data_IF_375291176392
#
_entry.id   IF_375291176392
#
_cell.length_a   1.000
_cell.length_b   1.000
_cell.length_c   1.000
_cell.angle_alpha   90.00
_cell.angle_beta   90.00
_cell.angle_gamma   90.00
#
_symmetry.space_group_name_H-M   'P 1'
#
loop_
_entity.id
_entity.type
_entity.pdbx_description
1 polymer ?
#
# COMPACT_ATOMS: atom_id res chain seq x y z
N UNK A 1 -6.58 4.50 -21.04
CA UNK A 1 -5.65 3.32 -20.18
C UNK A 1 -4.85 4.55 -18.97
N UNK A 2 -5.27 4.60 -17.89
CA UNK A 2 -4.68 5.84 -17.28
C UNK A 2 -4.74 5.26 -15.79
N UNK A 3 -3.66 4.46 -15.07
CA UNK A 3 -3.01 4.59 -14.16
C UNK A 3 -2.77 5.89 -13.27
N UNK A 4 -4.49 6.12 -12.52
CA UNK A 4 -5.47 6.59 -11.76
C UNK A 4 -4.89 6.67 -10.54
N UNK A 5 -3.46 6.11 -10.21
CA UNK A 5 -2.82 5.94 -8.53
C UNK A 5 -1.84 6.88 -8.83
N UNK A 6 -2.15 7.65 -7.64
CA UNK A 6 -1.32 8.76 -6.96
C UNK A 6 0.24 7.57 -6.04
N UNK A 7 0.73 6.85 -6.68
CA UNK A 7 2.02 6.40 -6.07
C UNK A 7 2.87 6.82 -5.14
N UNK A 8 3.40 7.16 -4.35
CA UNK A 8 4.60 7.49 -3.99
C UNK A 8 5.81 7.75 -4.68
N UNK A 9 6.17 6.90 -5.48
CA UNK A 9 7.17 7.10 -6.40
C UNK A 9 6.59 8.37 -7.65
N UNK A 10 5.34 8.45 -8.17
CA UNK A 10 5.02 9.48 -8.73
C UNK A 10 5.36 10.65 -8.36
N UNK A 11 4.57 11.07 -6.88
CA UNK A 11 4.44 11.70 -6.42
C UNK A 11 6.04 12.31 -6.19
N UNK A 12 7.23 11.58 -5.92
CA UNK A 12 8.46 11.42 -6.08
C UNK A 12 8.89 12.58 -7.03
N UNK A 13 8.58 11.95 -8.13
CA UNK A 13 9.10 12.39 -9.70
C UNK A 13 8.24 13.86 -9.90
N UNK A 14 6.87 13.91 -9.06
CA UNK A 14 6.49 15.18 -9.34
C UNK A 14 7.32 16.17 -8.22
N UNK A 15 7.72 16.26 -7.14
CA UNK A 15 8.61 16.97 -6.29
C UNK A 15 9.54 17.05 -6.77
N UNK A 16 10.60 16.45 -7.22
CA UNK A 16 11.58 16.68 -8.05
C UNK A 16 11.01 17.40 -9.28
N UNK A 17 10.44 17.72 -10.23
CA UNK A 17 10.18 18.44 -11.29
C UNK A 17 9.55 19.60 -10.99
N UNK A 18 8.75 19.90 -10.27
CA UNK A 18 8.03 21.65 -9.81
C UNK A 18 9.05 21.72 -8.58
N UNK A 19 9.97 21.54 -7.66
CA UNK A 19 10.70 22.06 -6.83
C UNK A 19 12.24 21.86 -6.98
N UNK A 20 12.82 20.88 -7.65
CA UNK A 20 13.83 20.94 -7.94
C UNK A 20 14.63 20.04 -6.56
N UNK A 21 14.10 19.46 -5.73
CA UNK A 21 14.24 18.76 -5.05
C UNK A 21 14.12 17.22 -4.41
N UNK A 22 15.10 16.50 -4.61
CA UNK A 22 15.18 15.04 -4.53
C UNK A 22 14.45 14.64 -3.04
N UNK A 23 13.51 13.54 -2.62
CA UNK A 23 13.43 12.56 -1.60
C UNK A 23 13.69 10.80 -1.96
N UNK A 24 13.95 9.77 -1.32
CA UNK A 24 13.98 9.28 -1.19
C UNK A 24 12.25 8.87 -1.56
N UNK A 25 11.52 7.42 -2.13
CA UNK A 25 9.99 7.15 -1.82
C UNK A 25 9.76 7.04 -0.38
N UNK A 26 10.20 6.47 0.55
CA UNK A 26 10.23 6.62 1.96
C UNK A 26 10.09 7.56 2.45
N UNK A 27 10.73 8.59 2.00
CA UNK A 27 10.59 10.07 2.50
C UNK A 27 9.13 10.50 1.97
N UNK A 28 9.24 10.51 0.84
CA UNK A 28 7.79 10.96 0.54
C UNK A 28 6.53 10.55 1.10
N UNK A 29 6.65 9.04 1.37
CA UNK A 29 5.17 8.17 2.17
C UNK A 29 5.15 8.84 3.45
N UNK A 30 6.29 9.36 4.16
CA UNK A 30 6.55 9.58 5.27
C UNK A 30 6.18 10.98 5.53
N UNK A 31 6.19 12.07 4.17
CA UNK A 31 5.95 13.48 4.21
C UNK A 31 4.60 13.42 3.68
N UNK A 32 3.72 12.28 3.03
CA UNK A 32 2.48 12.19 2.93
C UNK A 32 1.83 12.08 4.29
N UNK A 33 2.12 11.02 4.79
CA UNK A 33 1.20 10.70 6.13
C UNK A 33 1.49 12.05 7.30
N UNK A 34 2.44 13.11 7.16
CA UNK A 34 2.57 13.96 8.24
C UNK A 34 2.07 14.80 7.97
N UNK A 35 1.76 15.12 6.48
CA UNK A 35 0.53 16.45 5.86
C UNK A 35 -0.75 15.60 5.93
N UNK A 36 -1.45 14.22 6.83
CA UNK A 36 -2.74 13.96 6.93
C UNK A 36 -3.30 13.23 5.77
N UNK A 37 -2.57 13.11 4.27
CA UNK A 37 -3.10 12.14 3.21
C UNK A 37 -2.79 11.29 3.83
N UNK A 38 -4.00 9.93 3.23
CA UNK A 38 -4.19 8.37 3.37
C UNK A 38 -4.26 8.44 1.88
N UNK A 39 -4.18 6.39 1.93
CA UNK A 39 -4.29 6.44 0.72
C UNK A 39 -5.98 6.18 -0.09
N UNK A 40 -6.45 7.02 -0.36
CA UNK A 40 -7.92 7.19 -1.13
C UNK A 40 -8.61 5.99 -1.41
N UNK A 41 -9.14 5.10 -0.76
CA UNK A 41 -10.10 3.72 -1.61
C UNK A 41 -11.01 4.67 -2.85
N UNK A 42 -11.25 3.93 -4.32
CA UNK A 42 -12.53 5.04 -4.56
C UNK A 42 -13.51 4.73 -4.05
N UNK A 43 -14.66 5.80 -3.76
CA UNK A 43 -15.51 5.89 -3.56
C UNK A 43 -17.04 4.56 -4.19
N UNK A 44 -16.83 4.73 -5.35
CA UNK A 44 -17.15 3.70 -6.19
C UNK A 44 -16.50 2.67 -6.47
N UNK A 45 -17.25 1.23 -6.24
CA UNK A 45 -16.48 -0.23 -7.20
C UNK A 45 -16.55 0.43 -8.42
N UNK A 46 -15.66 -0.38 -9.55
CA UNK A 46 -15.08 0.00 -10.82
C UNK A 46 -16.85 -0.69 -10.92
N UNK A 47 -17.41 -0.23 -12.34
CA UNK A 47 -18.75 -0.97 -12.85
C UNK A 47 -18.25 -2.38 -13.20
N UNK A 48 -17.22 -2.73 -13.66
CA UNK A 48 -16.62 -4.15 -13.96
C UNK A 48 -16.85 -5.17 -12.96
N UNK A 49 -16.89 -4.81 -11.66
CA UNK A 49 -16.74 -5.44 -10.55
C UNK A 49 -17.93 -5.72 -9.87
N UNK A 50 -17.59 -7.46 -10.50
CA UNK A 50 -19.08 -8.69 -10.09
C UNK A 50 -18.48 -8.90 -8.68
N UNK A 51 -19.37 -8.75 -7.32
CA UNK A 51 -18.80 -9.21 -6.24
C UNK A 51 -19.34 -10.60 -6.16
N UNK A 52 -20.41 -11.44 -7.14
CA UNK A 52 -20.38 -13.20 -6.73
C UNK A 52 -19.51 -13.72 -7.60
N UNK A 53 -18.64 -12.67 -8.84
CA UNK A 53 -17.58 -13.38 -9.41
C UNK A 53 -16.19 -13.51 -8.15
N UNK A 54 -16.43 -12.34 -7.72
CA UNK A 54 -15.30 -12.51 -6.50
C UNK A 54 -15.19 -13.33 -5.32
N UNK A 55 -16.71 -13.33 -5.09
CA UNK A 55 -17.05 -14.68 -3.96
C UNK A 55 -16.79 -16.06 -4.21
N UNK A 56 -16.86 -16.28 -5.41
CA UNK A 56 -17.03 -17.77 -6.24
C UNK A 56 -15.22 -17.89 -6.13
N UNK A 57 -14.48 -16.81 -6.65
CA UNK A 57 -12.96 -17.08 -6.96
C UNK A 57 -12.32 -17.33 -5.70
N UNK A 58 -12.85 -16.33 -4.31
CA UNK A 58 -12.08 -16.73 -3.11
C UNK A 58 -12.82 -17.58 -2.24
N UNK A 59 -13.44 -18.28 -2.85
CA UNK A 59 -14.03 -20.14 -2.34
C UNK A 59 -13.22 -20.79 -2.60
N UNK A 60 -13.65 -20.90 -4.04
CA UNK A 60 -12.51 -22.08 -5.13
C UNK A 60 -11.27 -21.89 -4.91
N UNK A 61 -10.79 -20.93 -4.97
CA UNK A 61 -9.24 -20.76 -5.57
C UNK A 61 -8.26 -19.96 -4.73
N UNK A 62 -8.48 -19.32 -3.40
CA UNK A 62 -7.79 -18.54 -2.70
C UNK A 62 -7.49 -19.58 -1.94
N UNK A 63 -7.67 -20.40 -1.69
CA UNK A 63 -7.12 -22.01 -0.51
C UNK A 63 -5.61 -22.03 -1.69
N UNK A 64 -5.93 -22.67 -2.66
CA UNK A 64 -4.52 -23.00 -3.74
C UNK A 64 -4.06 -22.01 -3.87
N UNK A 65 -3.87 -21.48 -4.15
CA UNK A 65 -3.00 -19.86 -4.25
C UNK A 65 -2.31 -19.53 -3.15
N UNK A 66 -2.96 -19.13 -2.31
CA UNK A 66 -1.92 -18.45 -0.81
C UNK A 66 -1.33 -19.36 -0.19
N UNK A 67 -0.08 -18.48 -0.43
CA UNK A 67 1.29 -19.28 0.87
C UNK A 67 0.52 -20.02 1.82
N UNK A 68 1.50 -21.52 2.27
CA UNK A 68 1.32 -21.66 3.50
C UNK A 68 1.97 -20.32 4.29
N UNK A 69 1.52 -19.84 4.97
CA UNK A 69 1.40 -18.66 5.96
C UNK A 69 3.15 -19.23 6.49
N UNK A 70 4.44 -18.32 6.59
CA UNK A 70 5.17 -18.22 7.35
C UNK A 70 5.23 -18.28 9.03
N UNK A 71 5.41 -18.76 9.61
CA UNK A 71 4.96 -18.56 11.55
C UNK A 71 5.82 -17.35 11.52
N UNK A 72 5.15 -16.49 12.08
CA UNK A 72 5.79 -15.25 12.69
C UNK A 72 7.02 -15.96 13.57
N UNK A 73 8.17 -15.42 13.05
CA UNK A 73 9.58 -15.74 13.71
C UNK A 73 8.97 -15.22 15.25
N UNK A 74 9.37 -15.80 16.17
CA UNK A 74 9.35 -15.16 17.34
C UNK A 74 10.41 -14.48 17.92
N UNK A 75 9.56 -13.08 17.75
CA UNK A 75 10.71 -11.87 17.80
C UNK A 75 11.00 -11.64 19.41
N UNK A 76 12.14 -11.12 20.06
CA UNK A 76 12.84 -11.09 20.62
C UNK A 76 12.36 -10.16 20.97
N UNK A 77 11.78 -8.85 21.84
CA UNK A 77 11.71 -7.76 21.89
C UNK A 77 12.57 -7.59 23.18
N UNK A 78 13.72 -7.22 22.84
CA UNK A 78 14.81 -6.41 24.00
C UNK A 78 13.88 -5.52 24.64
N UNK A 79 13.40 -5.52 25.56
CA UNK A 79 13.18 -3.89 26.63
C UNK A 79 14.18 -2.93 26.78
N UNK A 80 14.43 -2.14 26.28
CA UNK A 80 15.73 -1.02 26.44
C UNK A 80 14.56 -0.25 27.78
N UNK A 81 15.28 0.09 29.21
CA UNK A 81 14.66 0.91 29.88
C UNK A 81 15.52 2.05 29.36
N UNK A 82 14.89 3.38 29.47
CA UNK A 82 15.18 4.71 29.58
C UNK A 82 15.55 5.04 31.17
N UNK A 83 16.66 5.29 31.45
CA UNK A 83 17.26 5.84 32.62
C UNK A 83 16.46 7.85 32.59
#
# INVERSE_FOLDING_TARGET
>A
MDDQVWTAARVRTLIGRTFHISYSVCGVTRLLHRMGYSVQMPARPATERDEDAITAWREATWQEVKPSGRRPARSAASRRKRA
#
